data_IF_701615958254
#
_entry.id   IF_701615958254
#
_cell.length_a   1.000
_cell.length_b   1.000
_cell.length_c   1.000
_cell.angle_alpha   90.00
_cell.angle_beta   90.00
_cell.angle_gamma   90.00
#
_symmetry.space_group_name_H-M   'P 1'
#
loop_
_entity.id
_entity.type
_entity.pdbx_description
1 polymer ?
#
# COMPACT_ATOMS: atom_id res chain seq x y z
N UNK A 1 -25.60 16.33 -26.66
CA UNK A 1 -25.00 17.65 -27.34
C UNK A 1 -25.17 17.33 -28.86
N UNK A 2 -24.74 16.23 -29.47
CA UNK A 2 -25.36 15.77 -30.78
C UNK A 2 -26.70 16.62 -31.37
N UNK A 3 -27.54 16.20 -30.73
CA UNK A 3 -28.87 16.59 -30.79
C UNK A 3 -29.12 17.93 -31.29
N UNK A 4 -28.70 18.59 -29.86
CA UNK A 4 -28.59 19.77 -30.07
C UNK A 4 -27.31 20.81 -31.09
N UNK A 5 -26.53 20.14 -31.08
CA UNK A 5 -25.41 21.01 -32.38
C UNK A 5 -26.17 20.46 -33.53
N UNK A 6 -27.23 19.92 -33.83
CA UNK A 6 -28.10 19.48 -35.38
C UNK A 6 -27.79 18.66 -36.09
N UNK A 7 -26.18 17.56 -35.23
CA UNK A 7 -25.92 16.19 -35.95
C UNK A 7 -26.82 15.45 -36.16
N UNK A 8 -27.79 15.08 -35.42
CA UNK A 8 -28.87 14.11 -35.31
C UNK A 8 -29.97 14.24 -35.16
N UNK A 9 -30.77 13.61 -36.63
CA UNK A 9 -32.22 14.41 -36.76
C UNK A 9 -33.33 14.49 -35.51
N UNK A 10 -33.92 15.49 -35.45
CA UNK A 10 -34.97 15.28 -33.92
C UNK A 10 -35.63 14.76 -33.95
N UNK A 11 -36.49 13.88 -33.17
CA UNK A 11 -37.53 12.48 -33.12
C UNK A 11 -38.61 13.27 -32.52
N UNK A 12 -39.67 12.68 -33.19
CA UNK A 12 -40.89 13.10 -32.66
C UNK A 12 -41.61 12.49 -31.68
N UNK A 13 -41.83 12.52 -30.75
CA UNK A 13 -42.34 11.68 -28.77
C UNK A 13 -43.39 11.64 -29.32
N UNK A 14 -43.95 10.12 -29.05
CA UNK A 14 -45.56 9.79 -28.81
C UNK A 14 -45.89 10.05 -27.24
N UNK A 15 -47.35 9.12 -27.13
CA UNK A 15 -47.78 9.52 -25.85
C UNK A 15 -46.88 8.17 -25.48
N UNK A 16 -46.56 7.83 -24.30
CA UNK A 16 -45.91 6.90 -23.28
C UNK A 16 -44.55 6.47 -23.95
N UNK A 17 -44.05 7.76 -24.61
CA UNK A 17 -42.73 7.19 -24.95
C UNK A 17 -41.63 8.16 -23.15
N UNK A 18 -40.86 6.92 -23.00
CA UNK A 18 -39.65 7.48 -22.14
C UNK A 18 -38.33 7.67 -22.13
N UNK A 19 -38.35 8.89 -21.94
CA UNK A 19 -36.93 9.96 -21.90
C UNK A 19 -35.96 9.58 -20.78
N UNK A 20 -34.74 8.66 -21.03
CA UNK A 20 -33.94 8.65 -20.14
C UNK A 20 -32.90 9.33 -20.17
N UNK A 21 -32.34 10.78 -19.78
CA UNK A 21 -31.58 11.23 -19.81
C UNK A 21 -30.42 11.01 -18.68
N UNK A 22 -29.46 10.36 -18.67
CA UNK A 22 -27.87 9.59 -17.73
C UNK A 22 -27.15 10.90 -17.65
N UNK A 23 -27.14 11.56 -16.50
CA UNK A 23 -25.66 11.92 -16.39
C UNK A 23 -24.20 11.37 -16.53
N UNK A 24 -23.55 12.01 -17.10
CA UNK A 24 -22.56 11.66 -17.35
C UNK A 24 -21.03 11.17 -16.23
N UNK A 25 -21.49 11.98 -14.90
CA UNK A 25 -21.20 10.89 -13.98
C UNK A 25 -21.60 9.62 -13.29
N UNK A 26 -23.10 9.41 -14.19
CA UNK A 26 -23.49 7.70 -13.69
C UNK A 26 -23.53 6.50 -14.91
N UNK A 27 -22.44 7.26 -16.08
CA UNK A 27 -21.81 7.01 -17.31
C UNK A 27 -20.18 6.19 -17.32
N UNK A 28 -19.75 7.18 -16.39
CA UNK A 28 -18.16 7.19 -16.16
C UNK A 28 -17.70 5.47 -15.16
N UNK A 29 -16.95 4.68 -15.32
CA UNK A 29 -16.43 3.93 -14.98
C UNK A 29 -15.86 4.71 -13.57
N UNK A 30 -16.39 4.00 -12.36
CA UNK A 30 -15.16 4.32 -10.98
C UNK A 30 -14.29 3.61 -11.17
N UNK A 31 -12.98 4.57 -11.54
CA UNK A 31 -11.64 3.96 -11.70
C UNK A 31 -11.04 4.00 -10.38
N UNK A 32 -11.18 3.12 -9.76
CA UNK A 32 -9.76 2.82 -8.70
C UNK A 32 -8.61 2.57 -8.72
N UNK A 33 -8.06 2.50 -7.72
CA UNK A 33 -6.42 1.70 -7.69
C UNK A 33 -5.99 1.30 -6.06
N UNK A 34 -5.69 -0.09 -5.73
CA UNK A 34 -5.96 -0.63 -4.13
C UNK A 34 -4.48 -0.10 -3.85
N UNK A 35 -4.10 0.05 -2.52
CA UNK A 35 -3.06 -0.33 -1.93
C UNK A 35 -3.09 -1.21 -0.38
N UNK A 36 -1.93 -1.75 -0.44
CA UNK A 36 -2.32 -3.08 0.33
C UNK A 36 -0.69 -2.84 1.33
N UNK A 37 -0.90 -4.19 2.32
CA UNK A 37 0.42 -3.98 2.93
C UNK A 37 0.82 -3.13 3.77
N UNK A 38 2.53 -2.63 4.03
CA UNK A 38 2.54 -1.62 5.14
C UNK A 38 2.45 -0.36 4.72
N UNK A 39 1.58 -0.07 4.68
CA UNK A 39 1.09 1.19 4.34
C UNK A 39 0.22 1.95 5.89
N UNK A 40 -0.37 2.96 6.16
CA UNK A 40 -0.74 3.53 7.23
C UNK A 40 -2.29 3.55 7.18
N UNK A 41 -2.81 3.16 6.05
CA UNK A 41 -4.17 3.48 5.75
C UNK A 41 -4.27 2.53 4.44
N UNK A 42 -4.00 1.00 4.35
CA UNK A 42 -4.11 0.12 3.32
C UNK A 42 -6.10 0.49 2.84
N UNK A 43 -6.18 0.74 1.48
CA UNK A 43 -7.60 0.77 1.05
C UNK A 43 -7.78 0.97 -0.03
N UNK A 44 -8.81 0.69 -0.71
CA UNK A 44 -9.04 1.32 -2.30
C UNK A 44 -9.62 2.96 -2.64
N UNK A 45 -8.52 3.60 -2.79
CA UNK A 45 -8.53 4.71 -3.36
C UNK A 45 -9.32 5.48 -4.90
N UNK A 46 -9.69 5.85 -5.19
CA UNK A 46 -10.36 6.85 -6.68
C UNK A 46 -8.97 6.83 -7.24
N UNK A 47 -9.07 6.69 -8.75
CA UNK A 47 -7.81 6.75 -9.57
C UNK A 47 -7.94 7.75 -9.97
N UNK A 48 -6.60 8.74 -10.25
CA UNK A 48 -6.62 10.44 -11.42
C UNK A 48 -5.83 10.19 -12.17
N UNK A 49 -6.13 10.34 -13.35
CA UNK A 49 -5.12 10.27 -14.81
C UNK A 49 -3.93 10.94 -14.14
N UNK A 50 -2.44 10.39 -14.93
CA UNK A 50 -1.37 10.31 -14.14
C UNK A 50 -0.92 10.07 -13.09
N UNK A 51 -1.75 9.47 -11.84
CA UNK A 51 -1.82 9.10 -10.75
C UNK A 51 -0.06 8.50 -10.74
N UNK A 52 0.45 8.92 -9.81
CA UNK A 52 2.30 7.70 -9.66
C UNK A 52 1.81 7.07 -8.53
N UNK A 53 2.75 5.91 -7.95
CA UNK A 53 3.07 5.01 -6.75
C UNK A 53 3.02 6.31 -5.80
N UNK A 54 3.75 6.89 -5.74
CA UNK A 54 3.75 8.00 -4.63
C UNK A 54 2.72 8.62 -3.85
N UNK A 55 2.15 9.42 -5.36
CA UNK A 55 0.46 9.91 -4.83
C UNK A 55 -0.54 8.78 -4.27
N UNK A 56 -0.55 7.91 -4.97
CA UNK A 56 -1.14 6.35 -4.11
C UNK A 56 -0.65 6.62 -2.67
N UNK A 57 0.94 6.42 -1.69
CA UNK A 57 1.19 6.25 -0.76
C UNK A 57 0.79 7.64 0.05
N UNK A 58 0.83 8.44 -0.35
CA UNK A 58 0.51 9.67 0.37
C UNK A 58 -1.15 9.53 0.29
N UNK A 59 -1.65 9.21 -0.13
CA UNK A 59 -3.01 9.14 -0.13
C UNK A 59 -3.25 8.05 1.08
N UNK A 60 -2.43 7.02 1.50
CA UNK A 60 -3.07 5.98 2.32
C UNK A 60 -1.88 6.63 3.31
N UNK A 61 -1.54 7.56 3.24
CA UNK A 61 -1.29 8.55 4.45
C UNK A 61 0.22 8.06 4.77
N UNK A 62 1.39 7.48 3.71
CA UNK A 62 2.64 6.82 4.03
C UNK A 62 2.59 5.79 4.54
N UNK A 63 3.68 5.58 4.40
CA UNK A 63 4.49 3.86 4.92
C UNK A 63 4.27 3.90 6.19
N UNK A 64 4.05 2.26 6.57
CA UNK A 64 4.57 2.03 8.33
C UNK A 64 6.42 2.16 8.30
N UNK A 65 6.49 2.37 9.39
CA UNK A 65 8.20 1.74 9.78
C UNK A 65 8.82 0.68 9.49
N UNK A 66 7.88 -0.33 9.58
CA UNK A 66 8.04 -2.10 8.89
C UNK A 66 8.04 -1.89 7.96
N UNK A 67 7.50 -1.04 6.82
CA UNK A 67 7.99 -0.97 5.59
C UNK A 67 9.15 -1.84 4.53
N UNK A 68 9.13 -2.23 3.60
CA UNK A 68 10.60 -2.19 2.64
C UNK A 68 10.39 -0.83 1.31
N UNK A 69 11.01 -0.18 1.63
CA UNK A 69 11.17 0.93 0.12
C UNK A 69 12.23 -0.08 -0.95
N UNK A 70 12.67 -0.66 -0.64
CA UNK A 70 13.09 -1.39 -1.77
C UNK A 70 12.16 -2.53 -2.62
N UNK A 71 11.05 -2.87 -2.22
CA UNK A 71 10.06 -4.28 -2.60
C UNK A 71 8.49 -3.77 -2.72
N UNK A 72 8.26 -2.71 -3.30
CA UNK A 72 6.81 -2.52 -3.37
C UNK A 72 6.49 -3.16 -4.98
N UNK A 73 5.61 -3.92 -4.89
CA UNK A 73 5.29 -4.89 -6.02
C UNK A 73 3.77 -4.02 -6.43
N UNK A 74 3.62 -4.00 -7.43
CA UNK A 74 2.29 -3.22 -8.40
C UNK A 74 1.83 -4.61 -9.39
N UNK A 75 0.70 -5.38 -9.43
CA UNK A 75 -0.11 -6.15 -10.05
C UNK A 75 -0.99 -5.14 -10.89
N UNK A 76 -1.13 -5.09 -12.14
CA UNK A 76 -1.65 -5.04 -13.04
C UNK A 76 -2.70 -6.12 -14.36
N UNK A 77 -3.98 -6.05 -14.67
CA UNK A 77 -4.83 -6.78 -15.01
C UNK A 77 -4.39 -6.43 -16.32
N UNK A 78 -4.02 -7.79 -17.28
CA UNK A 78 -4.23 -7.59 -18.57
C UNK A 78 -5.72 -7.55 -19.25
N UNK A 79 -5.72 -6.72 -19.77
CA UNK A 79 -7.10 -6.47 -20.02
C UNK A 79 -6.83 -6.44 -21.91
N UNK A 80 -7.11 -7.75 -22.74
CA UNK A 80 -7.36 -7.94 -24.11
C UNK A 80 -8.76 -7.83 -24.51
N UNK A 81 -9.47 -6.21 -24.61
CA UNK A 81 -10.96 -6.66 -24.77
C UNK A 81 -11.07 -7.09 -26.26
N UNK A 82 -10.25 -7.51 -27.11
CA UNK A 82 -10.29 -8.47 -28.71
C UNK A 82 -9.95 -9.69 -28.91
N UNK A 83 -9.19 -10.18 -27.58
CA UNK A 83 -9.11 -11.56 -27.34
C UNK A 83 -10.38 -12.43 -26.60
N UNK A 84 -10.69 -13.29 -27.97
CA UNK A 84 -11.89 -14.11 -27.61
C UNK A 84 -11.06 -15.65 -27.47
N UNK A 85 -10.00 -15.33 -26.81
CA UNK A 85 -9.42 -16.76 -26.14
C UNK A 85 -8.95 -16.43 -24.82
N UNK A 86 -9.00 -17.53 -23.71
CA UNK A 86 -8.47 -16.86 -22.12
C UNK A 86 -6.63 -16.77 -22.44
N UNK A 87 -6.61 -16.21 -22.15
CA UNK A 87 -4.90 -16.49 -21.89
C UNK A 87 -4.68 -16.65 -20.25
N UNK A 88 -3.60 -17.62 -20.60
CA UNK A 88 -3.00 -18.02 -19.62
C UNK A 88 -2.14 -17.06 -18.47
N UNK A 89 -1.86 -15.63 -18.82
CA UNK A 89 -1.24 -15.01 -18.52
C UNK A 89 -2.48 -13.54 -17.63
N UNK A 90 -3.24 -13.64 -16.73
CA UNK A 90 -4.26 -13.26 -16.03
C UNK A 90 -3.02 -11.45 -15.74
N UNK A 91 -2.02 -10.95 -15.72
CA UNK A 91 -1.53 -10.50 -14.51
C UNK A 91 -0.72 -10.21 -15.33
N UNK A 92 0.10 -8.82 -15.12
CA UNK A 92 1.47 -8.28 -14.64
C UNK A 92 1.76 -7.77 -13.51
N UNK A 93 3.20 -8.21 -13.10
CA UNK A 93 3.83 -7.62 -12.03
C UNK A 93 4.59 -7.30 -12.36
N UNK A 94 4.79 -5.73 -11.46
CA UNK A 94 6.13 -4.89 -11.89
C UNK A 94 6.74 -4.41 -9.85
N UNK A 95 8.03 -4.51 -9.95
CA UNK A 95 8.48 -4.45 -8.68
C UNK A 95 9.65 -3.43 -8.55
N UNK A 96 9.13 -2.14 -7.72
CA UNK A 96 9.96 -1.28 -7.83
C UNK A 96 10.48 -0.80 -6.66
N UNK A 97 11.65 0.38 -6.52
CA UNK A 97 11.88 0.78 -5.50
C UNK A 97 11.71 1.70 -5.17
N UNK A 98 11.17 2.33 -3.60
CA UNK A 98 11.08 3.62 -3.43
C UNK A 98 11.91 4.28 -2.96
N UNK A 99 12.34 5.55 -3.09
CA UNK A 99 13.90 6.11 -3.24
C UNK A 99 13.17 7.14 -1.54
N UNK A 100 14.13 7.38 -0.63
CA UNK A 100 13.66 7.85 0.91
C UNK A 100 11.94 7.73 1.62
N UNK A 101 11.98 6.92 0.95
CA UNK A 101 10.36 6.42 1.70
C UNK A 101 9.15 7.17 0.62
N UNK A 102 9.17 8.14 -0.71
CA UNK A 102 8.63 8.94 -1.42
C UNK A 102 8.53 9.11 -2.51
N UNK A 103 10.06 8.55 -3.15
CA UNK A 103 10.68 8.85 -4.02
C UNK A 103 10.72 7.51 -4.94
N UNK A 104 10.09 6.98 -6.47
CA UNK A 104 11.10 6.26 -7.38
C UNK A 104 12.12 6.33 -7.49
N UNK A 105 13.09 5.64 -7.32
CA UNK A 105 14.12 5.60 -7.58
C UNK A 105 14.41 5.00 -9.17
N UNK A 106 14.23 5.42 -9.94
CA UNK A 106 14.64 5.68 -11.27
C UNK A 106 14.08 7.04 -12.28
N UNK A 107 14.74 6.71 -13.37
CA UNK A 107 14.74 7.64 -14.52
C UNK A 107 13.21 7.94 -14.91
N UNK A 108 12.45 6.80 -14.83
CA UNK A 108 10.84 7.50 -14.57
C UNK A 108 10.04 6.89 -13.41
N UNK A 109 9.20 7.85 -13.31
CA UNK A 109 7.81 7.72 -11.90
C UNK A 109 7.30 6.32 -12.81
N UNK A 110 6.98 5.73 -11.51
CA UNK A 110 5.73 4.61 -12.54
C UNK A 110 4.89 4.99 -11.99
N UNK A 111 3.80 5.15 -13.62
CA UNK A 111 2.50 5.73 -13.26
C UNK A 111 1.08 4.14 -13.44
N UNK A 112 0.37 4.73 -12.39
CA UNK A 112 -0.53 3.99 -12.44
C UNK A 112 -1.88 3.94 -13.53
N UNK A 113 -2.04 2.48 -13.54
CA UNK A 113 -3.71 2.47 -14.36
C UNK A 113 -5.09 1.96 -13.55
N UNK A 114 -6.02 2.50 -13.74
CA UNK A 114 -7.09 1.87 -13.52
C UNK A 114 -6.99 0.24 -12.89
N UNK A 115 -7.42 -0.14 -11.35
CA UNK A 115 -7.56 -1.00 -11.22
C UNK A 115 -5.84 -1.68 -11.30
N UNK A 116 -4.94 -1.17 -11.07
CA UNK A 116 -3.89 -1.74 -10.18
C UNK A 116 -3.78 -1.57 -8.85
N UNK A 117 -3.60 -2.82 -8.57
CA UNK A 117 -3.29 -3.23 -6.87
C UNK A 117 -1.56 -3.14 -6.95
N UNK A 118 -1.40 -2.01 -5.66
CA UNK A 118 -0.15 -1.74 -5.26
C UNK A 118 -0.14 -2.37 -3.70
N UNK A 119 1.21 -3.49 -3.49
CA UNK A 119 1.65 -4.28 -2.25
C UNK A 119 2.74 -3.62 -1.83
N UNK A 120 2.55 -3.30 -0.53
CA UNK A 120 4.12 -2.93 0.32
C UNK A 120 4.45 -3.88 1.07
N UNK A 121 5.53 -4.13 0.51
CA UNK A 121 5.96 -5.54 1.55
C UNK A 121 6.60 -4.64 3.03
N UNK A 122 6.35 -5.71 4.29
CA UNK A 122 7.00 -5.95 5.50
C UNK A 122 8.83 -5.76 5.28
N UNK A 123 9.66 -5.18 5.33
CA UNK A 123 10.86 -5.43 5.80
C UNK A 123 11.58 -6.71 6.64
N UNK A 124 12.64 -7.36 5.64
CA UNK A 124 12.99 -8.56 6.52
C UNK A 124 13.54 -7.94 7.59
N UNK A 125 14.26 -6.92 7.33
CA UNK A 125 15.29 -6.05 8.59
C UNK A 125 14.60 -5.48 9.48
N UNK A 126 13.35 -5.51 9.53
CA UNK A 126 12.71 -4.84 10.60
C UNK A 126 12.17 -5.85 11.48
N UNK A 127 12.97 -5.36 13.01
CA UNK A 127 12.59 -5.74 14.00
C UNK A 127 12.51 -4.88 15.19
N UNK A 128 11.13 -5.09 15.69
CA UNK A 128 10.79 -4.61 16.82
C UNK A 128 11.01 -4.70 17.94
N UNK A 129 11.34 -3.33 19.21
CA UNK A 129 11.90 -3.28 20.14
C UNK A 129 11.53 -4.53 21.05
N UNK A 130 12.16 -5.18 21.44
CA UNK A 130 11.95 -6.18 22.75
C UNK A 130 12.44 -5.88 24.19
N UNK A 131 12.17 -6.41 24.87
CA UNK A 131 12.37 -6.28 26.13
C UNK A 131 12.25 -7.22 27.23
N UNK A 132 13.42 -7.61 27.82
CA UNK A 132 13.23 -8.13 29.39
C UNK A 132 13.13 -7.31 30.60
N UNK A 133 12.17 -7.85 31.45
CA UNK A 133 12.15 -7.03 33.01
C UNK A 133 12.67 -8.15 33.84
N UNK A 134 13.71 -7.15 34.86
CA UNK A 134 14.48 -8.20 35.73
C UNK A 134 14.23 -7.52 36.98
N UNK A 135 13.85 -8.62 37.52
CA UNK A 135 12.82 -8.10 38.78
C UNK A 135 14.06 -9.04 40.04
N UNK A 136 13.65 -8.74 41.78
CA UNK A 136 14.23 -9.37 42.38
C UNK A 136 16.17 -8.83 42.94
N UNK A 137 16.52 -9.71 43.62
CA UNK A 137 17.93 -9.48 43.99
C UNK A 137 18.91 -8.66 42.95
N UNK A 138 18.51 -8.14 41.78
CA UNK A 138 19.72 -7.20 41.24
C UNK A 138 19.74 -5.35 41.20
N UNK A 139 20.93 -4.94 41.25
CA UNK A 139 21.05 -3.65 41.74
C UNK A 139 20.30 -2.73 41.21
N UNK A 140 19.77 -2.82 39.82
CA UNK A 140 18.58 -2.02 39.08
C UNK A 140 17.72 -3.21 38.81
N UNK A 141 16.42 -2.81 39.23
CA UNK A 141 15.22 -3.24 38.38
C UNK A 141 14.61 -2.37 37.33
N UNK A 142 14.37 -3.51 36.47
CA UNK A 142 13.86 -2.48 35.60
C UNK A 142 13.48 -3.05 34.08
N UNK A 143 12.68 -2.33 32.91
CA UNK A 143 12.92 -2.59 31.53
C UNK A 143 14.52 -2.71 30.70
N UNK A 144 14.56 -4.13 30.30
CA UNK A 144 16.35 -3.55 29.76
C UNK A 144 15.96 -4.22 28.11
N UNK A 145 16.29 -3.59 27.31
CA UNK A 145 16.35 -3.67 25.60
C UNK A 145 17.14 -4.80 25.33
N UNK A 146 16.46 -5.64 24.86
CA UNK A 146 17.41 -6.91 23.98
C UNK A 146 18.29 -5.89 22.74
N UNK A 147 19.35 -6.20 22.71
CA UNK A 147 20.10 -5.05 21.87
C UNK A 147 21.22 -6.15 20.57
N UNK A 148 20.79 -7.16 20.85
CA UNK A 148 21.30 -8.71 19.77
C UNK A 148 19.83 -9.62 20.10
N UNK A 149 19.54 -10.36 19.27
CA UNK A 149 18.92 -11.57 19.19
C UNK A 149 19.58 -12.58 20.04
N UNK A 150 20.48 -12.71 20.28
CA UNK A 150 21.16 -13.99 21.19
C UNK A 150 21.97 -13.51 22.56
N UNK A 151 21.33 -12.30 23.20
CA UNK A 151 21.29 -11.55 24.11
C UNK A 151 21.11 -12.70 24.90
N UNK A 152 22.39 -13.20 26.20
CA UNK A 152 22.62 -14.10 27.41
C UNK A 152 22.04 -13.45 28.50
N UNK A 153 21.34 -14.58 29.64
CA UNK A 153 20.87 -13.85 30.70
C UNK A 153 22.22 -13.36 31.36
N UNK A 154 23.61 -13.65 31.49
CA UNK A 154 24.89 -12.77 32.22
C UNK A 154 24.95 -11.18 31.86
N UNK A 155 24.42 -10.83 30.41
CA UNK A 155 24.77 -9.56 29.77
C UNK A 155 23.67 -9.13 30.43
N UNK A 156 22.17 -9.55 30.32
CA UNK A 156 21.17 -8.40 31.00
C UNK A 156 21.31 -8.18 32.59
N UNK A 157 22.00 -9.28 33.09
CA UNK A 157 22.35 -9.05 34.66
C UNK A 157 23.41 -8.07 35.10
N UNK A 158 24.65 -8.50 33.97
CA UNK A 158 25.33 -7.22 33.70
C UNK A 158 24.91 -5.99 33.44
N UNK A 159 23.78 -5.31 32.73
CA UNK A 159 23.07 -4.20 32.32
C UNK A 159 22.34 -3.51 33.58
N UNK A 160 21.76 -4.65 34.47
CA UNK A 160 21.52 -4.49 35.67
C UNK A 160 21.73 -4.05 37.16
N UNK A 161 23.41 -4.01 36.50
CA UNK A 161 24.75 -3.83 37.64
C UNK A 161 24.80 -5.08 38.86
N UNK A 162 24.34 -6.35 37.63
CA UNK A 162 25.06 -7.69 38.89
C UNK A 162 24.11 -7.75 39.82
N UNK A 163 24.38 -9.15 40.82
CA UNK A 163 22.83 -9.43 41.39
C UNK A 163 23.92 -8.49 42.74
N UNK A 164 22.41 -8.06 43.74
CA UNK A 164 23.30 -7.99 44.99
C UNK A 164 23.08 -9.55 46.28
N UNK A 165 23.94 -9.24 47.15
CA UNK A 165 24.67 -9.91 48.27
C UNK A 165 23.57 -10.97 48.62
N UNK A 166 21.93 -10.40 48.34
CA UNK A 166 20.70 -11.29 49.19
C UNK A 166 20.84 -12.42 47.73
N UNK A 167 21.05 -12.29 47.09
CA UNK A 167 20.77 -13.33 45.71
C UNK A 167 20.88 -14.78 46.00
N UNK A 168 20.45 -16.08 45.76
CA UNK A 168 20.50 -17.34 45.87
C UNK A 168 21.17 -17.84 44.39
#
# INVERSE_FOLDING_TARGET
EALMAGTIADINLRPNDLLAISSITQMQEEYNVTILGEVKSPDTYPYAEGMTVEDLVVAANGLLESASAANVTITRRLKDPKSMQVSDKLFEIFTIELKDGLVVGGEKEFVLQPFDQVYVRRSPVYVTQSSVTVQGEVAFEGNYPLIHRNMRLSEIINSAGGVTPGAF
#
